data_IF_602368978045
#
_entry.id   IF_602368978045
#
_cell.length_a   1.000
_cell.length_b   1.000
_cell.length_c   1.000
_cell.angle_alpha   90.00
_cell.angle_beta   90.00
_cell.angle_gamma   90.00
#
_symmetry.space_group_name_H-M   'P 1'
#
loop_
_entity.id
_entity.type
_entity.pdbx_description
1 polymer ?
#
# COMPACT_ATOMS: atom_id res chain seq x y z
N UNK A 1 31.12 -67.99 2.19
CA UNK A 1 29.55 -67.70 2.07
C UNK A 1 28.41 -66.81 3.47
N UNK A 2 28.35 -65.47 2.24
CA UNK A 2 27.59 -64.94 3.55
C UNK A 2 27.65 -63.12 3.24
N UNK A 3 27.12 -63.32 1.86
CA UNK A 3 26.87 -62.13 1.07
C UNK A 3 25.88 -60.88 1.48
N UNK A 4 25.67 -60.22 2.80
CA UNK A 4 24.73 -58.55 2.78
C UNK A 4 25.25 -57.57 3.20
N UNK A 5 25.27 -57.06 1.87
CA UNK A 5 26.08 -55.70 2.18
C UNK A 5 24.86 -54.49 2.04
N UNK A 6 24.12 -54.01 2.70
CA UNK A 6 23.06 -53.23 2.80
C UNK A 6 23.30 -52.07 1.51
N UNK A 7 22.59 -52.00 0.61
CA UNK A 7 23.03 -50.66 -0.21
C UNK A 7 22.12 -49.68 0.34
N UNK A 8 22.79 -48.46 0.96
CA UNK A 8 21.96 -47.06 0.73
C UNK A 8 21.63 -46.69 -0.40
N UNK A 9 20.22 -45.91 0.14
CA UNK A 9 19.43 -45.27 -1.02
C UNK A 9 19.66 -43.83 -0.99
N UNK A 10 19.52 -43.51 -2.61
CA UNK A 10 19.87 -41.83 -2.83
C UNK A 10 21.10 -41.17 -2.52
N UNK A 11 21.07 -39.89 -3.10
CA UNK A 11 20.74 -38.98 -4.26
C UNK A 11 21.02 -38.68 -5.44
N UNK A 12 20.57 -38.10 -6.02
CA UNK A 12 20.61 -37.56 -7.48
C UNK A 12 21.59 -36.36 -7.44
N UNK A 13 22.41 -36.01 -8.18
CA UNK A 13 23.54 -35.20 -8.43
C UNK A 13 22.52 -33.30 -8.49
N UNK A 14 23.47 -32.39 -8.05
CA UNK A 14 23.56 -31.06 -7.36
C UNK A 14 23.23 -30.48 -8.72
N UNK A 15 22.21 -30.46 -9.54
CA UNK A 15 22.03 -29.23 -10.37
C UNK A 15 22.08 -27.89 -9.74
N UNK A 16 22.79 -26.58 -9.60
CA UNK A 16 23.32 -25.55 -9.33
C UNK A 16 22.15 -24.28 -10.23
N UNK A 17 20.62 -24.50 -9.69
CA UNK A 17 20.11 -23.61 -10.54
C UNK A 17 20.26 -22.11 -9.64
N UNK A 18 20.28 -21.12 -10.80
CA UNK A 18 20.79 -19.81 -9.80
C UNK A 18 19.01 -19.05 -10.28
N UNK A 19 18.59 -19.35 -8.73
CA UNK A 19 17.31 -19.05 -8.70
C UNK A 19 17.46 -17.21 -8.57
N UNK A 20 16.68 -16.21 -9.54
CA UNK A 20 17.19 -14.81 -9.25
C UNK A 20 16.37 -14.78 -7.70
N UNK A 21 16.78 -13.92 -6.89
CA UNK A 21 16.32 -13.60 -5.65
C UNK A 21 15.40 -13.22 -5.93
N UNK A 22 14.25 -14.18 -5.40
CA UNK A 22 12.79 -13.52 -5.77
C UNK A 22 12.53 -12.53 -4.10
N UNK A 23 12.35 -11.41 -4.55
CA UNK A 23 11.95 -10.40 -3.20
C UNK A 23 10.52 -10.84 -2.44
N UNK A 24 10.76 -11.84 -1.79
CA UNK A 24 9.31 -12.44 -1.01
C UNK A 24 9.16 -11.25 0.31
N UNK A 25 8.36 -10.60 -0.08
CA UNK A 25 7.57 -9.50 0.92
C UNK A 25 6.30 -10.18 1.37
N UNK A 26 6.27 -10.24 2.23
CA UNK A 26 4.73 -11.04 2.80
C UNK A 26 3.58 -10.01 2.44
N UNK A 27 3.14 -10.28 1.31
CA UNK A 27 1.87 -9.28 0.71
C UNK A 27 0.48 -9.86 1.53
N UNK A 28 0.08 -9.49 2.51
CA UNK A 28 -1.05 -10.09 2.77
C UNK A 28 -2.29 -9.19 1.47
N UNK A 29 -2.73 -10.00 0.82
CA UNK A 29 -4.23 -10.31 0.23
C UNK A 29 -4.96 -8.92 -0.29
N UNK A 30 -4.69 -8.27 -1.31
CA UNK A 30 -5.70 -7.31 -1.40
C UNK A 30 -6.38 -8.20 -1.94
N UNK A 31 -7.31 -8.93 -1.25
CA UNK A 31 -8.81 -9.04 -1.42
C UNK A 31 -9.94 -7.64 -1.45
N UNK A 32 -10.90 -7.77 -2.49
CA UNK A 32 -11.90 -7.39 -2.43
C UNK A 32 -12.14 -5.57 -2.81
N UNK A 33 -11.81 -5.13 -4.19
CA UNK A 33 -12.12 -4.02 -4.60
C UNK A 33 -13.98 -3.94 -5.02
N UNK A 34 -14.52 -4.80 -4.91
CA UNK A 34 -15.75 -5.18 -5.44
C UNK A 34 -17.09 -5.32 -4.21
N UNK A 35 -16.28 -5.62 -2.96
CA UNK A 35 -17.47 -5.97 -1.79
C UNK A 35 -17.42 -5.13 -1.04
N UNK A 36 -17.20 -4.44 -0.60
CA UNK A 36 -16.74 -3.08 0.53
C UNK A 36 -17.56 -2.04 -0.09
N UNK A 37 -17.56 -1.97 -1.13
CA UNK A 37 -18.52 -0.47 -1.88
C UNK A 37 -19.75 -0.37 -2.17
N UNK A 38 -20.56 -1.28 -1.67
CA UNK A 38 -21.68 -1.27 -1.76
C UNK A 38 -23.00 -0.57 -0.57
N UNK A 39 -22.84 0.63 -0.62
CA UNK A 39 -24.32 1.83 -0.25
C UNK A 39 -24.38 1.33 1.04
N UNK A 40 -24.36 0.50 2.12
CA UNK A 40 -24.64 0.96 3.22
C UNK A 40 -23.49 1.49 4.07
N UNK A 41 -23.64 2.77 4.43
CA UNK A 41 -23.27 3.54 5.72
C UNK A 41 -21.91 2.29 6.11
N UNK A 42 -20.69 3.16 5.79
CA UNK A 42 -19.32 2.34 6.48
C UNK A 42 -20.08 2.04 8.10
N UNK A 43 -19.42 1.00 8.74
CA UNK A 43 -19.52 0.57 9.88
C UNK A 43 -18.30 1.55 10.64
N UNK A 44 -17.82 2.87 10.30
CA UNK A 44 -17.06 3.40 10.18
C UNK A 44 -16.95 4.58 11.32
N UNK A 45 -15.90 4.97 12.30
CA UNK A 45 -15.93 5.82 13.38
C UNK A 45 -15.41 7.07 12.92
N UNK A 46 -16.60 7.99 12.55
CA UNK A 46 -15.90 9.45 12.90
C UNK A 46 -15.19 10.25 13.41
N UNK A 47 -13.79 10.52 12.83
CA UNK A 47 -12.58 10.79 13.55
C UNK A 47 -12.59 12.09 13.88
N UNK A 48 -12.58 12.82 14.43
CA UNK A 48 -12.31 14.54 15.13
C UNK A 48 -11.23 14.91 14.47
N UNK A 49 -11.35 16.05 13.57
CA UNK A 49 -10.20 16.78 12.86
C UNK A 49 -9.32 17.21 13.85
N UNK A 50 -7.72 17.27 13.22
CA UNK A 50 -6.63 17.59 13.99
C UNK A 50 -6.17 16.16 14.91
N UNK A 51 -7.32 14.61 14.88
CA UNK A 51 -6.80 13.47 15.05
C UNK A 51 -5.30 13.25 14.40
N UNK A 52 -4.46 12.48 15.15
CA UNK A 52 -3.35 11.84 14.41
C UNK A 52 -3.42 10.57 14.88
N UNK A 53 -3.78 9.69 13.72
CA UNK A 53 -3.52 8.60 13.99
C UNK A 53 -2.26 7.90 13.52
N UNK A 54 -1.84 7.12 14.50
CA UNK A 54 -0.53 6.25 14.26
C UNK A 54 -0.49 4.88 13.78
N UNK A 55 0.11 4.42 13.01
CA UNK A 55 -0.10 3.17 11.55
C UNK A 55 0.89 2.12 11.57
N UNK A 56 0.79 0.91 11.21
CA UNK A 56 2.11 0.44 10.51
C UNK A 56 3.42 -0.50 11.46
N UNK A 57 3.77 -0.87 11.23
CA UNK A 57 4.98 -2.04 11.85
C UNK A 57 5.55 -0.86 13.25
N UNK A 58 5.34 -0.94 14.43
CA UNK A 58 5.86 -0.26 15.28
C UNK A 58 5.45 0.95 15.28
N UNK A 59 4.14 1.37 14.63
CA UNK A 59 3.74 2.86 14.78
C UNK A 59 4.34 3.87 14.30
N UNK A 60 5.49 3.24 13.70
CA UNK A 60 6.18 4.47 12.51
C UNK A 60 5.67 5.79 11.66
N UNK A 61 4.23 5.14 11.16
CA UNK A 61 3.92 5.85 10.45
C UNK A 61 2.98 6.72 11.02
N UNK A 62 2.38 7.90 10.57
CA UNK A 62 1.44 8.85 11.10
C UNK A 62 0.85 9.44 9.88
N UNK A 63 -0.64 9.88 10.21
CA UNK A 63 -1.35 10.78 9.82
C UNK A 63 -1.98 11.55 10.27
N UNK A 64 -2.54 12.77 10.15
CA UNK A 64 -3.20 14.05 10.38
C UNK A 64 -4.66 13.76 10.03
N UNK A 65 -5.84 14.03 10.62
CA UNK A 65 -6.98 13.35 10.22
C UNK A 65 -7.87 14.81 10.03
N UNK A 66 -7.82 15.32 8.94
CA UNK A 66 -9.15 16.74 8.47
C UNK A 66 -10.39 16.68 9.10
N UNK A 67 -11.41 17.65 9.10
CA UNK A 67 -12.54 17.52 9.26
C UNK A 67 -13.47 16.56 7.60
N UNK A 68 -14.54 15.82 8.39
CA UNK A 68 -15.51 15.57 7.83
C UNK A 68 -14.77 13.58 7.43
N UNK A 69 -13.96 13.48 7.60
CA UNK A 69 -13.46 11.93 7.43
C UNK A 69 -13.92 10.74 8.37
N UNK A 70 -14.16 9.39 8.12
CA UNK A 70 -14.64 8.85 8.97
C UNK A 70 -14.01 7.44 8.11
N UNK A 71 -13.22 6.84 9.75
CA UNK A 71 -12.64 5.88 9.48
C UNK A 71 -13.05 4.53 9.51
N UNK A 72 -13.39 3.72 8.58
CA UNK A 72 -13.67 2.37 7.94
C UNK A 72 -13.06 1.53 8.85
N UNK A 73 -13.22 0.95 10.11
CA UNK A 73 -12.80 0.51 10.99
C UNK A 73 -12.82 -1.05 10.64
N UNK A 74 -13.67 -1.68 9.68
CA UNK A 74 -13.98 -2.60 9.12
C UNK A 74 -12.84 -3.36 8.29
N UNK A 75 -12.15 -2.71 7.50
CA UNK A 75 -11.22 -2.75 6.49
C UNK A 75 -9.84 -2.12 6.87
N UNK A 76 -10.04 -1.51 8.01
CA UNK A 76 -8.59 -0.84 8.68
C UNK A 76 -7.80 -1.68 9.65
N UNK A 77 -6.45 -1.94 9.24
CA UNK A 77 -5.49 -2.64 10.56
C UNK A 77 -4.39 -1.58 10.95
N UNK A 78 -4.46 -1.65 12.03
CA UNK A 78 -3.60 -0.23 12.60
C UNK A 78 -1.99 -0.53 12.65
N UNK A 79 -2.31 -2.31 12.51
CA UNK A 79 -0.64 -2.16 12.26
C UNK A 79 -0.22 -2.42 10.98
N UNK A 80 -0.61 -1.98 9.41
CA UNK A 80 -0.30 -1.94 8.29
C UNK A 80 -1.58 -1.65 7.48
N UNK A 81 -2.43 -1.01 7.55
CA UNK A 81 -3.47 -0.31 6.69
C UNK A 81 -4.35 0.32 7.18
N UNK A 82 -4.54 1.61 7.17
CA UNK A 82 -5.90 2.33 7.41
C UNK A 82 -6.53 2.71 5.99
N UNK A 83 -8.28 2.88 6.01
CA UNK A 83 -8.85 3.15 4.97
C UNK A 83 -9.99 4.43 5.69
N UNK A 84 -9.64 5.08 5.45
CA UNK A 84 -10.38 7.10 5.77
C UNK A 84 -11.26 7.02 4.48
N UNK A 85 -12.57 7.41 4.43
CA UNK A 85 -13.23 8.08 3.74
C UNK A 85 -14.13 9.31 4.30
N UNK A 86 -14.10 10.35 3.10
CA UNK A 86 -14.88 11.46 3.03
C UNK A 86 -15.50 11.26 1.92
N UNK A 87 -16.70 11.41 1.79
CA UNK A 87 -17.51 11.55 1.29
C UNK A 87 -17.71 10.53 0.15
N UNK A 88 -17.46 10.62 -1.00
CA UNK A 88 -17.19 9.43 -1.95
C UNK A 88 -15.82 9.31 -2.11
N UNK A 89 -14.85 10.07 -1.51
CA UNK A 89 -13.44 9.58 -2.19
C UNK A 89 -12.80 8.92 -0.34
N UNK A 90 -12.35 7.68 -1.05
CA UNK A 90 -11.54 6.59 -0.45
C UNK A 90 -10.30 7.20 -0.51
N UNK A 91 -9.06 7.14 0.68
CA UNK A 91 -8.01 7.44 0.94
C UNK A 91 -7.68 6.07 1.76
N UNK A 92 -6.75 4.91 0.78
CA UNK A 92 -6.17 3.85 1.45
C UNK A 92 -4.83 4.04 1.90
N UNK A 93 -4.26 3.97 2.78
CA UNK A 93 -3.09 3.67 3.30
C UNK A 93 -2.64 2.53 3.96
N UNK A 94 -1.23 2.26 3.28
CA UNK A 94 -0.89 0.65 3.60
C UNK A 94 0.80 1.12 3.86
N UNK A 95 1.24 0.11 4.98
CA UNK A 95 2.59 0.53 5.44
C UNK A 95 3.39 -1.08 4.81
N UNK A 96 4.22 -0.89 3.65
CA UNK A 96 5.39 -1.98 3.20
C UNK A 96 6.45 -1.48 3.96
N UNK A 97 6.70 -2.99 4.48
CA UNK A 97 8.43 -3.23 4.44
C UNK A 97 9.48 -4.58 3.41
N UNK A 98 10.57 -3.64 3.19
CA UNK A 98 11.43 -4.01 2.09
C UNK A 98 12.73 -5.01 3.27
N UNK A 99 12.83 -6.26 2.25
CA UNK A 99 13.86 -7.06 2.81
C UNK A 99 15.37 -6.48 2.59
N UNK A 100 15.34 -5.47 2.07
CA UNK A 100 16.49 -4.37 1.69
C UNK A 100 15.78 -3.11 1.20
N UNK A 101 16.73 -2.18 1.71
CA UNK A 101 16.60 -0.78 1.30
C UNK A 101 15.95 -0.86 -0.31
N UNK A 102 15.04 0.13 -0.57
CA UNK A 102 14.57 0.21 -1.96
C UNK A 102 14.51 1.62 -2.29
N UNK A 103 15.08 2.07 -3.59
CA UNK A 103 14.68 3.10 -3.92
C UNK A 103 13.29 3.78 -4.43
N UNK A 104 12.65 4.79 -4.18
CA UNK A 104 11.41 5.61 -4.36
C UNK A 104 11.32 4.82 -5.85
N UNK A 105 11.70 4.50 -6.77
CA UNK A 105 11.53 4.21 -8.19
C UNK A 105 11.42 2.89 -8.23
N UNK A 106 12.38 1.89 -7.05
CA UNK A 106 11.65 -0.03 -7.31
C UNK A 106 10.60 0.21 -7.11
N UNK A 107 9.79 0.89 -5.22
CA UNK A 107 8.99 0.58 -5.03
C UNK A 107 7.31 0.71 -5.81
N UNK A 108 8.00 2.28 -6.51
CA UNK A 108 6.50 2.40 -7.25
C UNK A 108 6.52 1.58 -8.49
N UNK A 109 7.80 0.56 -8.94
CA UNK A 109 7.76 -0.23 -9.77
C UNK A 109 7.12 -1.29 -9.05
N UNK A 110 7.48 -1.99 -7.74
CA UNK A 110 6.51 -2.48 -7.19
C UNK A 110 5.33 -2.85 -6.95
N UNK A 111 4.30 -1.48 -6.58
CA UNK A 111 2.76 -0.97 -6.86
C UNK A 111 2.36 -1.31 -8.49
N UNK A 112 3.17 -0.88 -8.97
CA UNK A 112 2.60 -1.27 -10.53
C UNK A 112 2.39 -2.89 -10.80
N UNK A 113 3.48 -3.70 -10.60
CA UNK A 113 3.41 -4.90 -10.46
C UNK A 113 2.01 -5.64 -9.77
N UNK A 114 2.23 -5.17 -8.88
CA UNK A 114 0.43 -4.87 -7.11
C UNK A 114 -0.64 -4.65 -8.02
N UNK A 115 -0.78 -3.92 -8.75
CA UNK A 115 -2.11 -3.39 -9.91
C UNK A 115 -1.76 -4.50 -11.14
N UNK A 116 -1.02 -4.97 -11.39
CA UNK A 116 -1.16 -5.62 -12.46
C UNK A 116 -1.55 -7.45 -11.91
N UNK A 117 -1.71 -7.51 -10.57
CA UNK A 117 -2.39 -8.70 -10.21
C UNK A 117 -3.54 -8.41 -10.47
N UNK A 118 -4.38 -7.12 -10.23
CA UNK A 118 -5.73 -6.65 -10.17
C UNK A 118 -6.33 -7.26 -11.90
N UNK A 119 -5.57 -6.49 -12.63
CA UNK A 119 -5.46 -6.29 -14.41
C UNK A 119 -5.35 -7.80 -15.04
N UNK A 120 -4.92 -8.69 -14.01
CA UNK A 120 -4.84 -10.27 -14.36
C UNK A 120 -6.44 -10.61 -14.21
N UNK A 121 -6.81 -10.35 -13.06
CA UNK A 121 -8.16 -10.65 -12.47
C UNK A 121 -9.36 -10.00 -13.68
N UNK A 122 -9.32 -9.29 -14.27
CA UNK A 122 -9.89 -8.46 -15.00
C UNK A 122 -10.63 -7.16 -14.81
N UNK A 123 -10.12 -6.74 -13.54
CA UNK A 123 -10.07 -5.00 -13.25
C UNK A 123 -9.59 -4.23 -14.65
N UNK A 124 -10.02 -3.02 -14.64
CA UNK A 124 -9.67 -2.03 -15.28
C UNK A 124 -8.76 -1.17 -14.18
N UNK A 125 -7.63 -0.91 -14.41
CA UNK A 125 -6.68 -0.78 -13.68
C UNK A 125 -5.32 -0.02 -14.67
N UNK A 126 -5.21 1.73 -14.48
CA UNK A 126 -4.46 2.60 -15.13
C UNK A 126 -3.38 2.90 -14.00
N UNK A 127 -2.38 2.76 -13.89
CA UNK A 127 -1.35 3.99 -13.36
C UNK A 127 -0.09 4.34 -14.29
N UNK A 128 -0.28 6.05 -14.12
CA UNK A 128 0.37 6.69 -14.83
C UNK A 128 1.86 7.60 -14.27
N UNK A 129 2.51 8.06 -14.53
CA UNK A 129 3.73 8.39 -14.03
C UNK A 129 5.09 7.51 -13.56
N UNK A 130 5.79 8.12 -12.83
CA UNK A 130 5.53 8.82 -11.76
C UNK A 130 6.18 9.75 -12.02
N UNK A 131 5.74 10.72 -11.04
CA UNK A 131 6.64 12.00 -11.00
C UNK A 131 7.20 12.46 -9.11
N UNK A 132 8.65 12.61 -9.02
CA UNK A 132 8.51 12.90 -7.61
C UNK A 132 7.77 14.26 -7.07
N UNK A 133 7.97 13.38 -6.05
CA UNK A 133 6.73 14.44 -4.53
C UNK A 133 7.40 14.34 -3.64
N UNK A 134 7.28 15.97 -3.18
CA UNK A 134 7.52 15.86 -1.48
C UNK A 134 6.03 16.75 -0.78
N UNK A 135 5.28 15.97 0.31
CA UNK A 135 4.62 16.22 0.87
C UNK A 135 5.16 17.29 2.25
N UNK A 136 3.80 17.88 2.70
CA UNK A 136 3.99 19.02 3.83
C UNK A 136 4.83 18.64 4.83
N UNK A 137 4.98 17.55 5.31
CA UNK A 137 6.03 16.68 6.33
C UNK A 137 7.47 16.68 6.40
N UNK A 138 7.56 16.96 4.89
CA UNK A 138 8.99 16.69 4.28
C UNK A 138 9.45 15.59 3.91
N UNK A 139 8.51 14.69 3.37
CA UNK A 139 8.80 13.41 2.81
C UNK A 139 8.47 13.40 1.35
N UNK A 140 9.95 13.40 0.86
CA UNK A 140 10.04 12.68 -0.56
C UNK A 140 9.83 11.50 -1.12
N UNK A 141 8.80 11.32 -1.73
CA UNK A 141 8.47 10.26 -2.51
C UNK A 141 8.30 10.11 -4.12
N UNK A 142 7.04 9.10 -4.75
CA UNK A 142 6.48 9.24 -6.06
C UNK A 142 5.27 9.82 -6.01
N UNK A 143 4.60 10.47 -7.14
CA UNK A 143 3.35 10.07 -6.81
C UNK A 143 2.68 10.08 -8.30
N UNK A 144 1.57 9.87 -8.97
CA UNK A 144 0.58 9.61 -9.90
C UNK A 144 -0.52 9.35 -9.92
N UNK A 145 -0.84 9.40 -11.37
CA UNK A 145 -2.45 9.34 -11.55
C UNK A 145 -3.03 7.70 -11.55
N UNK A 146 -4.24 6.78 -10.48
CA UNK A 146 -4.55 6.07 -10.47
C UNK A 146 -5.91 5.99 -11.40
N UNK A 147 -5.98 4.78 -11.61
CA UNK A 147 -7.59 4.53 -12.13
C UNK A 147 -8.14 3.24 -11.41
N UNK A 148 -9.23 3.35 -11.06
CA UNK A 148 -9.29 1.68 -10.57
C UNK A 148 -10.69 1.73 -11.01
N UNK A 149 -11.54 0.91 -12.57
CA UNK A 149 -12.44 0.69 -12.61
C UNK A 149 -12.92 2.03 -13.03
N UNK A 150 -14.11 2.97 -12.29
CA UNK A 150 -14.87 3.79 -13.10
C UNK A 150 -14.37 5.03 -12.03
N UNK A 151 -13.83 4.58 -10.99
CA UNK A 151 -13.11 5.79 -10.03
C UNK A 151 -11.67 6.16 -10.40
N UNK A 152 -11.32 7.48 -10.23
CA UNK A 152 -10.03 8.22 -10.64
C UNK A 152 -9.31 8.50 -9.45
N UNK A 153 -8.03 9.26 -9.13
CA UNK A 153 -7.56 9.72 -8.40
C UNK A 153 -5.68 9.58 -8.39
N UNK A 154 -5.12 9.60 -7.17
CA UNK A 154 -3.58 9.49 -7.18
C UNK A 154 -3.16 8.44 -6.47
N UNK A 155 -2.23 8.08 -6.76
CA UNK A 155 -1.29 6.78 -6.08
C UNK A 155 0.08 7.55 -5.40
N UNK A 156 0.42 7.01 -4.19
CA UNK A 156 2.06 8.13 -3.95
C UNK A 156 2.44 6.62 -2.94
N UNK A 157 3.86 6.36 -3.08
CA UNK A 157 4.61 5.74 -2.75
C UNK A 157 5.63 6.42 -1.69
N UNK A 158 5.54 6.82 -0.23
CA UNK A 158 6.66 7.59 0.47
C UNK A 158 7.37 6.46 1.38
N UNK A 159 8.66 6.85 1.05
CA UNK A 159 9.35 5.79 1.88
C UNK A 159 9.99 6.32 3.02
N UNK A 160 10.20 6.15 4.31
CA UNK A 160 11.30 5.97 5.65
C UNK A 160 12.69 6.47 4.68
N UNK A 161 13.36 7.73 6.06
CA UNK A 161 15.20 7.92 5.46
C UNK A 161 15.73 6.47 4.80
N UNK A 162 15.85 5.26 5.31
CA UNK A 162 16.72 4.24 5.04
C UNK A 162 16.06 3.50 3.58
N UNK A 163 15.02 3.51 3.08
CA UNK A 163 13.93 2.79 2.25
C UNK A 163 14.00 1.45 2.79
N UNK A 164 13.37 1.42 4.22
CA UNK A 164 13.58 0.10 4.45
C UNK A 164 11.94 -0.20 4.58
N UNK A 165 11.19 0.62 4.83
CA UNK A 165 9.67 1.15 4.70
C UNK A 165 8.97 2.54 3.83
N UNK A 166 7.82 2.03 3.64
CA UNK A 166 6.88 2.72 3.17
C UNK A 166 5.73 3.13 2.91
N UNK A 167 5.30 3.90 2.80
CA UNK A 167 3.67 4.18 2.61
C UNK A 167 2.89 4.13 1.64
N UNK A 168 2.27 3.39 1.17
CA UNK A 168 1.77 3.32 -0.10
C UNK A 168 0.32 4.12 0.59
N UNK A 169 -0.02 4.88 -0.90
CA UNK A 169 -1.14 5.52 -0.13
C UNK A 169 -2.02 5.24 -1.80
N UNK A 170 -3.56 5.39 -2.12
CA UNK A 170 -3.97 5.51 -3.03
C UNK A 170 -5.64 5.97 -2.48
N UNK A 171 -5.49 7.16 -3.22
CA UNK A 171 -6.91 8.07 -3.19
C UNK A 171 -7.74 7.56 -4.54
N UNK A 172 -8.97 7.26 -3.99
CA UNK A 172 -10.40 7.55 -5.16
C UNK A 172 -11.28 7.44 -4.89
N UNK A 173 -12.12 8.11 -5.80
CA UNK A 173 -12.67 8.78 -6.24
C UNK A 173 -13.84 8.81 -7.71
N UNK A 174 -15.10 9.09 -7.24
CA UNK A 174 -15.65 9.23 -8.85
C UNK A 174 -15.28 10.39 -9.70
N UNK A 175 -15.40 9.91 -10.82
CA UNK A 175 -14.96 10.96 -11.96
C UNK A 175 -15.29 12.55 -11.30
N UNK A 176 -16.21 13.01 -10.97
CA UNK A 176 -17.56 13.75 -10.59
C UNK A 176 -17.50 14.88 -9.37
N UNK A 177 -16.37 13.76 -8.57
CA UNK A 177 -15.56 14.17 -7.36
C UNK A 177 -15.34 15.83 -7.51
N UNK A 178 -16.20 16.58 -6.58
CA UNK A 178 -15.68 17.99 -6.23
C UNK A 178 -14.33 18.33 -5.53
N UNK A 179 -13.68 19.37 -5.99
CA UNK A 179 -12.35 19.98 -5.58
C UNK A 179 -12.31 20.14 -4.14
N UNK A 180 -13.57 20.56 -3.51
CA UNK A 180 -13.08 20.10 -1.76
C UNK A 180 -12.74 18.90 -1.75
N UNK A 181 -13.51 17.73 -2.01
CA UNK A 181 -13.21 16.54 -1.69
C UNK A 181 -11.56 16.04 -1.79
N UNK A 182 -11.67 16.53 -3.12
CA UNK A 182 -9.92 16.59 -3.52
C UNK A 182 -9.09 17.01 -2.55
N UNK A 183 -9.83 17.91 -2.61
CA UNK A 183 -8.23 19.14 -1.28
C UNK A 183 -8.44 18.48 0.25
N UNK A 184 -9.04 17.96 0.28
CA UNK A 184 -9.35 17.14 1.22
C UNK A 184 -8.27 15.91 1.81
N UNK A 185 -8.45 15.63 0.58
CA UNK A 185 -7.73 13.95 0.52
C UNK A 185 -6.14 14.64 0.29
N UNK A 186 -5.79 15.32 -0.70
CA UNK A 186 -4.74 16.25 -0.70
C UNK A 186 -3.60 16.50 0.99
N UNK A 187 -4.68 17.37 1.70
CA UNK A 187 -4.29 17.56 2.76
C UNK A 187 -3.89 16.32 3.73
N UNK A 188 -4.92 15.34 3.53
CA UNK A 188 -4.43 13.96 3.96
C UNK A 188 -3.52 13.54 3.87
N UNK A 189 -3.11 13.54 2.78
CA UNK A 189 -1.73 12.67 1.99
C UNK A 189 -0.62 13.60 2.79
N UNK A 190 -0.60 15.15 2.44
CA UNK A 190 0.60 15.93 2.89
C UNK A 190 0.91 15.92 4.19
N UNK A 191 -0.46 15.52 5.15
CA UNK A 191 0.13 15.67 6.15
C UNK A 191 1.09 14.16 6.90
N UNK A 192 0.90 13.36 6.12
CA UNK A 192 1.74 11.93 6.11
C UNK A 192 3.08 11.46 7.03
N UNK A 193 3.18 11.01 7.94
CA UNK A 193 5.01 11.72 8.23
C UNK A 193 5.30 10.00 8.32
N UNK A 194 6.64 9.73 8.39
CA UNK A 194 7.30 8.48 8.51
C UNK A 194 8.59 8.57 9.26
N UNK A 195 8.84 8.15 10.88
CA UNK A 195 9.61 7.87 11.47
C UNK A 195 10.75 6.63 10.86
N UNK A 196 12.16 6.76 10.97
CA UNK A 196 12.96 5.69 11.10
C UNK A 196 13.30 5.53 12.27
N UNK A 197 14.10 4.11 11.47
CA UNK A 197 14.05 2.72 12.56
C UNK A 197 15.09 3.31 13.31
N UNK A 198 15.19 3.11 14.84
CA UNK A 198 15.89 3.60 15.63
C UNK A 198 17.04 2.23 16.06
#
# INVERSE_FOLDING_TARGET
MNDMGSAGNAVYGRRRIRVPLAVVGVLIVLLAAEAVFAKSQPDGVTVASGTVITFGPEERASVQVGDGWVLDSASSDVNSRLVLVHGDTVVQLSTVTFPAAASPGEMWDGLDRLLGLQRRQGVEVRLEGPAEYENAAGTTGMQGDLQVGDRTGQAYVLPDADGATAVEVQVLAPANTGDDERAAAAELVDSIAIEAAS
#
